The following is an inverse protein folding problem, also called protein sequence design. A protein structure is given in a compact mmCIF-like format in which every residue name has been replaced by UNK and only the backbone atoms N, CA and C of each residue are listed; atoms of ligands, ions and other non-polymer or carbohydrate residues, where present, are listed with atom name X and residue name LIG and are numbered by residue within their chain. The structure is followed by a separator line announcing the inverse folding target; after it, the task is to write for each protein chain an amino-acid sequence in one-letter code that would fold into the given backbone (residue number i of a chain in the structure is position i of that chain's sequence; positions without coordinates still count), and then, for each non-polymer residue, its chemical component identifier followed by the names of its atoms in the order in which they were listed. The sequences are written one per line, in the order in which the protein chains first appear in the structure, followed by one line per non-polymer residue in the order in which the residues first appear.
data_IF_017749815681
#
_entry.id   IF_017749815681
#
_cell.length_a   1.000
_cell.length_b   1.000
_cell.length_c   1.000
_cell.angle_alpha   90.00
_cell.angle_beta   90.00
_cell.angle_gamma   90.00
#
_symmetry.space_group_name_H-M   'P 1'
#
loop_
_entity.id
_entity.type
_entity.pdbx_description
1 polymer ?
#
# COMPACT_ATOMS: atom_id res chain seq x y z
N UNK A 1 15.79 14.03 22.31
CA UNK A 1 14.22 15.00 22.37
C UNK A 1 13.55 14.23 20.89
N UNK A 2 12.35 13.16 21.78
CA UNK A 2 11.42 12.72 20.68
C UNK A 2 10.73 13.84 20.07
N UNK A 3 10.97 13.99 18.48
CA UNK A 3 9.88 14.69 18.14
C UNK A 3 8.50 14.34 17.89
N UNK A 4 7.69 15.16 18.88
CA UNK A 4 6.41 14.59 18.61
C UNK A 4 5.16 14.85 17.13
N UNK A 5 5.33 13.34 16.48
CA UNK A 5 4.72 13.22 15.77
C UNK A 5 3.33 14.29 15.60
N UNK A 6 3.17 15.32 15.09
CA UNK A 6 1.81 16.05 15.13
C UNK A 6 0.80 15.97 13.84
N UNK A 7 0.40 15.05 13.88
CA UNK A 7 -1.62 14.48 13.30
C UNK A 7 -2.06 15.58 12.99
N UNK A 8 -2.49 15.97 11.34
CA UNK A 8 -3.24 17.20 11.50
C UNK A 8 -4.36 16.34 10.72
N UNK A 9 -5.00 14.96 10.66
CA UNK A 9 -6.03 14.28 10.56
C UNK A 9 -6.11 12.76 10.80
N UNK A 10 -7.11 12.10 11.79
CA UNK A 10 -7.89 11.25 11.94
C UNK A 10 -6.72 9.95 11.85
N UNK A 11 -7.02 9.78 10.56
CA UNK A 11 -5.90 8.70 10.02
C UNK A 11 -4.90 8.87 9.90
N UNK A 12 -4.23 9.58 10.24
CA UNK A 12 -2.43 9.51 10.00
C UNK A 12 -2.56 9.05 11.18
N UNK A 13 -3.41 8.39 12.64
CA UNK A 13 -2.70 8.55 13.84
C UNK A 13 -3.16 6.41 13.68
N UNK A 14 -3.64 5.98 12.43
CA UNK A 14 -3.98 4.77 12.86
C UNK A 14 -2.47 4.06 11.93
N UNK A 15 -1.89 3.15 12.60
CA UNK A 15 -0.82 2.65 12.21
C UNK A 15 -1.15 1.67 11.34
N UNK A 16 -2.12 0.85 10.21
CA UNK A 16 -2.45 0.25 9.52
C UNK A 16 -2.06 1.52 8.37
N UNK A 17 -2.76 2.54 8.59
CA UNK A 17 -2.30 3.93 7.61
C UNK A 17 -0.65 4.04 7.34
N UNK A 18 0.07 4.27 8.77
CA UNK A 18 1.32 4.76 8.42
C UNK A 18 2.15 3.52 7.76
N UNK A 19 1.90 2.19 8.03
CA UNK A 19 2.23 1.31 7.50
C UNK A 19 2.22 0.90 5.83
N UNK A 20 0.72 1.51 5.18
CA UNK A 20 0.85 1.56 4.34
C UNK A 20 1.23 2.80 3.24
N UNK A 21 1.59 4.21 4.22
CA UNK A 21 2.77 4.79 3.59
C UNK A 21 3.89 4.14 3.29
N UNK A 22 4.42 3.75 4.50
CA UNK A 22 5.89 2.66 4.45
C UNK A 22 5.84 1.86 3.24
N UNK A 23 4.70 1.17 2.64
CA UNK A 23 4.66 -0.13 1.65
C UNK A 23 4.81 0.66 0.58
N UNK A 24 4.20 1.97 0.12
CA UNK A 24 4.13 2.62 -0.94
C UNK A 24 5.54 3.10 -1.01
N UNK A 25 6.65 3.38 0.20
CA UNK A 25 7.80 4.08 -0.64
C UNK A 25 9.08 2.60 -0.40
N UNK A 26 8.32 1.98 -0.21
CA UNK A 26 8.81 0.63 -0.62
C UNK A 26 8.52 -0.08 -1.98
N UNK A 27 7.50 0.13 -2.16
CA UNK A 27 7.18 0.15 -3.81
C UNK A 27 8.13 0.29 -4.76
N UNK A 28 7.96 1.75 -4.66
CA UNK A 28 8.80 2.80 -5.51
C UNK A 28 10.51 2.47 -5.46
N UNK A 29 10.69 1.84 -4.19
CA UNK A 29 12.11 1.83 -4.33
C UNK A 29 12.73 0.19 -5.09
N UNK A 30 11.33 -0.58 -4.58
CA UNK A 30 11.59 -2.21 -5.56
C UNK A 30 12.31 -1.57 -6.65
N UNK A 31 10.86 -1.06 -7.41
CA UNK A 31 10.42 -0.65 -8.66
C UNK A 31 11.72 0.07 -9.26
N UNK A 32 12.47 0.94 -8.84
CA UNK A 32 13.34 2.06 -9.21
C UNK A 32 14.75 0.90 -9.22
N UNK A 33 15.01 0.17 -8.38
CA UNK A 33 16.15 -0.65 -7.91
C UNK A 33 16.41 -1.62 -9.00
N UNK A 34 15.19 -2.30 -9.54
CA UNK A 34 15.20 -3.69 -10.15
C UNK A 34 14.82 -2.61 -11.87
N UNK A 35 14.73 -1.77 -12.06
CA UNK A 35 14.07 -1.27 -13.13
C UNK A 35 13.18 -1.51 -13.93
N UNK A 36 11.93 -1.89 -12.72
CA UNK A 36 10.94 -2.94 -13.60
C UNK A 36 9.78 -1.94 -13.91
N UNK A 37 9.07 -1.84 -15.40
CA UNK A 37 8.15 -1.11 -15.77
C UNK A 37 7.33 -1.95 -16.70
N UNK A 38 6.19 -1.15 -17.01
CA UNK A 38 4.99 -1.95 -17.34
C UNK A 38 3.94 -2.18 -16.85
N UNK A 39 2.72 -2.78 -17.35
CA UNK A 39 1.39 -2.39 -16.96
C UNK A 39 1.39 -3.20 -15.67
N UNK A 40 2.18 -4.04 -15.07
CA UNK A 40 2.17 -4.66 -13.63
C UNK A 40 2.90 -3.94 -12.60
N UNK A 41 3.59 -2.96 -13.04
CA UNK A 41 4.28 -1.64 -12.37
C UNK A 41 2.93 -0.60 -12.02
N UNK A 42 2.57 -0.21 -13.16
CA UNK A 42 1.63 0.73 -13.40
C UNK A 42 0.60 0.21 -12.35
N UNK A 43 -0.42 -1.44 -12.22
CA UNK A 43 -1.02 -1.88 -11.36
C UNK A 43 -0.80 -1.92 -9.94
N UNK A 44 0.69 -2.30 -9.70
CA UNK A 44 0.85 -2.34 -8.10
C UNK A 44 0.81 -1.14 -7.22
N UNK A 45 1.71 -0.16 -8.17
CA UNK A 45 1.45 1.45 -8.27
C UNK A 45 -0.28 2.03 -7.88
N UNK A 46 -0.87 1.97 -8.69
CA UNK A 46 -2.08 2.09 -8.52
C UNK A 46 -2.98 1.19 -7.07
N UNK A 47 -2.61 0.06 -6.98
CA UNK A 47 -3.25 -0.88 -5.90
C UNK A 47 -2.81 -0.33 -4.86
N UNK A 48 -1.54 -0.31 -4.48
CA UNK A 48 -0.80 0.47 -3.24
C UNK A 48 -1.48 2.06 -2.86
N UNK A 49 -1.34 2.92 -4.07
CA UNK A 49 -2.17 4.22 -3.48
C UNK A 49 -3.84 4.07 -3.16
N UNK A 50 -4.54 3.11 -3.66
CA UNK A 50 -5.66 2.50 -3.35
C UNK A 50 -5.81 2.27 -1.85
N UNK A 51 -4.74 1.72 -1.53
CA UNK A 51 -4.92 1.36 -0.27
C UNK A 51 -5.26 2.33 1.13
N UNK A 52 -3.88 3.12 0.56
CA UNK A 52 -3.67 4.71 1.46
C UNK A 52 -4.80 5.07 1.64
N UNK A 53 -5.18 5.43 0.24
CA UNK A 53 -6.61 6.51 -0.08
C UNK A 53 -8.00 5.69 0.47
N UNK A 54 -8.57 4.41 0.35
CA UNK A 54 -9.15 4.22 0.94
C UNK A 54 -9.13 4.16 2.40
N UNK A 55 -7.67 3.61 3.42
CA UNK A 55 -7.84 3.71 4.33
C UNK A 55 -8.33 4.98 5.16
N UNK A 56 -7.57 6.35 4.50
CA UNK A 56 -8.05 7.83 4.74
C UNK A 56 -9.41 7.92 4.45
N UNK A 57 -10.16 7.54 3.72
CA UNK A 57 -11.19 7.97 3.72
C UNK A 57 -12.45 7.24 4.36
N UNK A 58 -12.34 5.97 4.41
CA UNK A 58 -12.71 5.32 5.41
C UNK A 58 -12.66 5.84 6.89
N UNK A 59 -11.81 6.03 7.49
CA UNK A 59 -11.62 6.87 8.61
C UNK A 59 -12.95 7.70 8.67
N UNK A 60 -12.90 8.89 7.50
CA UNK A 60 -13.69 10.09 7.44
C UNK A 60 -15.06 9.58 7.34
N UNK A 61 -15.60 8.55 7.56
CA UNK A 61 -17.13 7.88 7.25
C UNK A 61 -17.86 7.99 8.50
N UNK A 62 -19.17 8.24 8.49
CA UNK A 62 -19.65 8.46 9.73
C UNK A 62 -20.28 7.03 10.04
N UNK A 63 -20.94 6.09 9.25
CA UNK A 63 -21.34 5.11 9.98
C UNK A 63 -20.41 3.77 9.82
N UNK A 64 -20.44 3.08 10.46
CA UNK A 64 -19.62 1.84 10.40
C UNK A 64 -19.65 1.06 9.16
N UNK A 65 -21.00 1.01 8.32
CA UNK A 65 -21.28 0.08 7.21
C UNK A 65 -20.31 0.78 6.18
N UNK A 66 -20.66 2.06 5.96
CA UNK A 66 -19.67 3.01 4.77
C UNK A 66 -18.32 3.02 5.68
N UNK A 67 -17.89 2.89 6.77
CA UNK A 67 -16.65 2.39 6.91
C UNK A 67 -16.19 1.05 6.68
N UNK A 68 -16.17 0.58 6.66
CA UNK A 68 -15.95 -1.42 6.39
C UNK A 68 -15.82 -1.39 4.66
N UNK A 69 -16.83 -0.58 4.05
CA UNK A 69 -17.08 -0.77 2.49
C UNK A 69 -15.83 -0.93 2.29
N UNK A 70 -14.97 0.82 2.78
CA UNK A 70 -13.83 1.24 2.44
C UNK A 70 -12.43 0.23 2.68
N UNK A 71 -12.49 -0.17 3.76
CA UNK A 71 -11.29 -1.19 4.65
C UNK A 71 -11.43 -2.34 3.77
N UNK A 72 -12.72 -2.69 3.36
CA UNK A 72 -12.75 -4.17 2.27
C UNK A 72 -11.65 -3.71 0.60
N UNK A 73 -12.24 -2.85 0.34
CA UNK A 73 -11.59 -1.86 -1.05
C UNK A 73 -10.15 -1.74 -0.47
N UNK A 74 -9.48 -1.46 0.78
CA UNK A 74 -8.28 -1.21 0.39
C UNK A 74 -7.44 -2.91 0.90
N UNK A 75 -8.31 -3.31 1.54
CA UNK A 75 -7.74 -4.92 1.74
C UNK A 75 -8.13 -5.70 0.74
N UNK A 76 -9.16 -5.60 -0.45
CA UNK A 76 -8.94 -6.15 -1.62
C UNK A 76 -7.20 -5.70 -2.39
N UNK A 77 -7.41 -4.45 -2.54
CA UNK A 77 -6.01 -3.19 -3.06
C UNK A 77 -4.68 -4.33 -2.39
N UNK A 78 -4.65 -4.60 -1.20
CA UNK A 78 -3.34 -5.12 -0.40
C UNK A 78 -3.15 -6.54 -1.22
N UNK A 79 -4.48 -7.27 -1.68
CA UNK A 79 -4.25 -8.36 -2.04
C UNK A 79 -3.52 -8.45 -4.06
N UNK A 80 -4.05 -7.16 -4.15
CA UNK A 80 -3.61 -7.58 -5.23
C UNK A 80 -2.73 -6.67 -5.95
N UNK A 81 -2.02 -6.44 -5.16
CA UNK A 81 -0.22 -5.96 -4.47
C UNK A 81 0.23 -6.97 -4.43
N UNK A 82 0.04 -7.75 -3.44
CA UNK A 82 0.86 -9.59 -3.53
C UNK A 82 0.78 -10.55 -4.90
N UNK A 83 -0.48 -10.57 -5.45
CA UNK A 83 -0.43 -10.62 -6.39
C UNK A 83 0.49 -9.96 -7.52
N UNK A 84 0.80 -8.99 -8.05
CA UNK A 84 1.63 -7.94 -8.48
C UNK A 84 3.21 -8.25 -8.27
N UNK A 85 3.47 -8.78 -6.93
CA UNK A 85 4.82 -9.12 -6.12
C UNK A 85 4.74 -10.86 -6.86
N UNK A 86 3.97 -11.80 -6.83
CA UNK A 86 4.45 -13.01 -7.71
C UNK A 86 4.47 -12.52 -8.71
N UNK A 87 3.52 -11.96 -9.59
CA UNK A 87 4.05 -11.88 -11.17
C UNK A 87 5.42 -11.22 -11.23
N UNK A 88 5.43 -10.33 -10.56
CA UNK A 88 7.22 -9.91 -10.37
C UNK A 88 8.23 -11.27 -10.40
N UNK A 89 8.30 -11.62 -9.18
CA UNK A 89 9.23 -12.68 -8.79
C UNK A 89 9.15 -14.05 -10.31
N UNK A 90 7.85 -14.37 -10.38
CA UNK A 90 7.41 -15.32 -11.74
C UNK A 90 8.36 -14.82 -13.15
N UNK A 91 8.33 -13.44 -13.43
CA UNK A 91 9.12 -13.02 -14.24
C UNK A 91 10.59 -12.71 -14.16
N UNK A 92 11.11 -12.78 -12.94
CA UNK A 92 12.32 -12.81 -12.26
C UNK A 92 12.35 -10.90 -12.78
N UNK A 93 11.91 -10.53 -12.22
CA UNK A 93 12.25 -9.05 -11.71
C UNK A 93 12.30 -8.80 -10.28
N UNK A 94 12.23 -9.59 -9.62
CA UNK A 94 12.88 -9.32 -8.24
C UNK A 94 13.44 -10.95 -8.01
N UNK A 95 14.17 -10.39 -6.33
CA UNK A 95 14.29 -11.79 -6.07
C UNK A 95 13.87 -12.87 -4.78
N UNK A 96 13.97 -13.67 -4.31
CA UNK A 96 13.06 -14.14 -3.04
C UNK A 96 13.09 -13.35 -1.99
N UNK A 97 14.47 -12.65 -1.47
CA UNK A 97 13.98 -11.52 -0.18
C UNK A 97 13.43 -10.87 -0.26
N UNK A 98 13.63 -10.00 -1.52
CA UNK A 98 12.64 -8.75 -2.64
C UNK A 98 10.69 -9.29 -1.68
N UNK A 99 10.24 -10.49 -2.63
CA UNK A 99 9.46 -10.86 -2.49
C UNK A 99 8.77 -11.27 -0.94
N UNK A 100 9.57 -11.70 -0.22
CA UNK A 100 9.15 -11.90 1.69
C UNK A 100 9.55 -10.67 2.54
N UNK A 101 9.88 -9.34 1.96
CA UNK A 101 10.14 -8.69 2.82
C UNK A 101 8.56 -7.67 2.21
N UNK A 102 8.02 -7.74 1.06
CA UNK A 102 6.72 -7.49 0.98
C UNK A 102 5.64 -7.59 1.27
#
# INVERSE_FOLDING_TARGET
MEEKVSYYFDHEKLRVYQKSIEFIGWIDNLLSTNLVKGSTADQILRASESIVLNIAEGNGKFTSKDRCRYFDISRGSAMECAGCLDVFFAKKKINSVELCEG
#
